data_IF_713228616281
#
_entry.id   IF_713228616281
#
_cell.length_a   1.000
_cell.length_b   1.000
_cell.length_c   1.000
_cell.angle_alpha   90.00
_cell.angle_beta   90.00
_cell.angle_gamma   90.00
#
_symmetry.space_group_name_H-M   'P 1'
#
loop_
_entity.id
_entity.type
_entity.pdbx_description
1 polymer ?
#
# COMPACT_ATOMS: atom_id res chain seq x y z
N UNK A 1 10.32 11.88 0.11
CA UNK A 1 9.14 12.34 0.31
C UNK A 1 8.05 10.92 1.54
N UNK A 2 7.79 11.82 2.20
CA UNK A 2 7.16 11.00 3.63
C UNK A 2 5.38 10.42 2.85
N UNK A 3 5.81 8.67 3.05
CA UNK A 3 4.45 8.26 2.51
C UNK A 3 4.31 7.31 3.78
N UNK A 4 2.98 6.28 3.96
CA UNK A 4 2.75 5.38 3.86
C UNK A 4 2.51 3.91 3.54
N UNK A 5 2.86 3.02 4.03
CA UNK A 5 2.29 1.49 3.85
C UNK A 5 1.38 0.95 4.42
N UNK A 6 0.57 0.04 4.29
CA UNK A 6 0.54 -1.18 5.08
C UNK A 6 0.78 -2.72 4.62
N UNK A 7 1.59 -3.39 5.59
CA UNK A 7 2.24 -4.44 5.78
C UNK A 7 1.09 -5.34 6.32
N UNK A 8 1.86 -6.97 6.01
CA UNK A 8 1.22 -7.83 6.79
C UNK A 8 3.00 -7.99 7.83
N UNK A 9 2.36 -8.23 9.07
CA UNK A 9 3.38 -8.52 10.17
C UNK A 9 3.07 -10.36 10.41
N UNK A 10 4.00 -10.94 10.55
CA UNK A 10 4.33 -12.17 11.13
C UNK A 10 5.20 -11.85 11.39
N UNK A 11 5.95 -12.93 13.06
CA UNK A 11 6.84 -13.36 14.06
C UNK A 11 7.92 -11.68 14.02
N UNK A 12 7.26 -10.91 14.15
CA UNK A 12 7.80 -9.42 14.23
C UNK A 12 8.43 -8.68 12.76
N UNK A 13 8.55 -9.62 11.48
CA UNK A 13 8.63 -9.45 10.25
C UNK A 13 7.39 -8.88 9.20
N UNK A 14 7.94 -7.82 8.77
CA UNK A 14 6.83 -6.79 7.39
C UNK A 14 7.11 -7.83 5.55
N UNK A 15 5.87 -7.83 5.14
CA UNK A 15 5.74 -8.92 4.46
C UNK A 15 4.34 -7.42 3.39
N UNK A 16 4.92 -7.61 2.12
CA UNK A 16 3.62 -6.71 1.07
C UNK A 16 2.79 -7.77 1.45
N UNK A 17 1.67 -6.78 1.28
CA UNK A 17 -0.15 -7.58 1.46
C UNK A 17 -0.53 -8.37 0.01
N UNK A 18 0.12 -8.49 -0.94
CA UNK A 18 -0.30 -9.43 -2.64
C UNK A 18 0.40 -9.12 -3.24
N UNK A 19 1.17 -8.44 -4.09
CA UNK A 19 2.85 -8.83 -4.22
C UNK A 19 4.15 -9.19 -3.75
N UNK A 20 4.62 -10.34 -4.38
CA UNK A 20 5.91 -10.59 -3.25
C UNK A 20 5.70 -10.93 -1.78
N UNK A 21 4.55 -11.13 -1.63
CA UNK A 21 4.04 -11.38 -0.35
C UNK A 21 4.54 -11.93 0.79
N UNK A 22 5.78 -13.26 0.23
CA UNK A 22 6.77 -14.25 0.57
C UNK A 22 7.66 -13.88 0.76
N UNK A 23 7.72 -12.30 0.45
CA UNK A 23 9.02 -11.78 1.10
C UNK A 23 9.40 -11.11 1.93
N UNK A 24 9.78 -10.87 2.80
CA UNK A 24 10.23 -9.65 3.75
C UNK A 24 10.69 -8.93 3.72
N UNK A 25 10.14 -7.51 4.11
CA UNK A 25 10.56 -5.79 3.82
C UNK A 25 11.55 -5.69 4.84
N UNK A 26 13.15 -5.57 4.34
CA UNK A 26 13.51 -4.97 6.05
C UNK A 26 13.29 -3.18 5.80
N UNK A 27 13.37 -2.79 7.43
CA UNK A 27 13.31 -1.44 7.71
C UNK A 27 14.47 -1.22 7.78
N UNK A 28 14.72 0.57 6.96
CA UNK A 28 15.52 1.11 7.05
C UNK A 28 17.05 0.96 5.79
N UNK A 29 16.01 0.55 5.26
CA UNK A 29 16.46 0.24 3.53
C UNK A 29 15.86 0.89 2.73
N UNK A 30 16.81 1.34 1.48
CA UNK A 30 16.19 1.90 0.00
C UNK A 30 16.17 0.12 -0.70
N UNK A 31 14.92 -0.20 -1.02
CA UNK A 31 13.83 -1.11 -1.52
C UNK A 31 14.03 -1.00 -3.24
N UNK A 32 14.69 -1.75 -4.08
CA UNK A 32 14.13 -0.80 -5.57
C UNK A 32 12.69 -1.83 -5.68
N UNK A 33 11.74 -1.46 -6.61
CA UNK A 33 11.06 -2.47 -6.73
C UNK A 33 10.94 -3.67 -7.77
N UNK A 34 10.04 -4.42 -7.71
CA UNK A 34 10.54 -5.33 -9.17
C UNK A 34 9.14 -6.01 -8.99
N UNK A 35 8.81 -6.87 -10.73
CA UNK A 35 7.83 -7.41 -11.30
C UNK A 35 7.61 -8.00 -10.04
N UNK A 36 6.12 -8.72 -9.62
CA UNK A 36 5.71 -9.78 -9.08
C UNK A 36 5.91 -10.82 -9.50
N UNK A 37 5.55 -12.12 -9.23
CA UNK A 37 6.03 -13.40 -9.89
C UNK A 37 4.43 -13.54 -10.64
N UNK A 38 4.58 -13.48 -12.15
CA UNK A 38 3.46 -13.76 -12.86
C UNK A 38 2.77 -14.50 -11.79
N UNK A 39 1.40 -14.80 -11.50
CA UNK A 39 0.62 -15.56 -10.46
C UNK A 39 -0.40 -15.14 -11.69
N UNK A 40 -0.95 -16.34 -12.25
CA UNK A 40 -2.12 -16.26 -13.48
C UNK A 40 -3.60 -15.74 -12.80
N UNK A 41 -3.81 -14.73 -13.44
CA UNK A 41 -5.34 -14.24 -13.14
C UNK A 41 -6.06 -14.38 -12.34
N UNK A 42 -6.30 -16.12 -12.22
CA UNK A 42 -7.31 -16.89 -11.24
C UNK A 42 -6.89 -16.92 -9.84
N UNK A 43 -5.73 -16.27 -9.69
CA UNK A 43 -5.00 -16.95 -8.11
C UNK A 43 -4.96 -15.93 -7.64
N UNK A 44 -4.73 -14.46 -7.66
CA UNK A 44 -4.50 -13.50 -6.79
C UNK A 44 -5.77 -12.48 -6.68
N UNK A 45 -7.25 -13.36 -5.54
CA UNK A 45 -7.58 -12.72 -5.05
C UNK A 45 -7.03 -11.53 -4.15
N UNK A 46 -7.33 -10.60 -4.36
CA UNK A 46 -6.98 -9.20 -3.65
C UNK A 46 -8.50 -9.60 -2.20
N UNK A 47 -8.08 -9.98 -1.04
CA UNK A 47 -8.94 -10.27 -0.12
C UNK A 47 -9.31 -8.65 0.23
N UNK A 48 -10.47 -8.53 0.49
CA UNK A 48 -10.99 -6.88 0.60
C UNK A 48 -10.76 -6.42 -0.71
N UNK A 49 -10.40 -6.10 -1.86
CA UNK A 49 -10.51 -5.02 -2.87
C UNK A 49 -11.53 -5.92 -4.11
N UNK A 50 -12.38 -7.01 -3.69
CA UNK A 50 -13.40 -7.17 -4.23
C UNK A 50 -12.96 -7.74 -6.10
N UNK A 51 -12.21 -7.81 -6.36
CA UNK A 51 -11.52 -7.81 -7.73
C UNK A 51 -9.58 -8.46 -7.94
N UNK A 52 -9.80 -8.91 -8.93
CA UNK A 52 -8.28 -9.30 -9.32
C UNK A 52 -7.38 -7.92 -9.25
N UNK A 53 -5.95 -8.40 -9.12
CA UNK A 53 -5.10 -7.57 -8.57
C UNK A 53 -4.28 -7.49 -10.16
N UNK A 54 -3.73 -6.78 -10.88
CA UNK A 54 -2.86 -6.51 -11.49
C UNK A 54 -1.93 -6.57 -11.43
N UNK A 55 -0.70 -7.05 -11.85
CA UNK A 55 0.84 -7.43 -11.26
C UNK A 55 0.88 -6.31 -11.85
N UNK A 56 1.63 -5.34 -11.16
CA UNK A 56 2.53 -4.06 -11.59
C UNK A 56 3.78 -4.07 -10.65
N UNK A 57 5.33 -3.86 -11.61
CA UNK A 57 5.78 -3.36 -10.34
C UNK A 57 5.81 -1.97 -10.31
N UNK A 58 6.63 -1.49 -8.82
CA UNK A 58 6.21 -0.43 -8.05
C UNK A 58 5.87 -0.77 -6.68
N UNK A 59 6.32 0.25 -5.57
CA UNK A 59 5.65 0.25 -4.48
C UNK A 59 4.20 1.40 -4.01
N UNK A 60 3.59 0.45 -3.65
CA UNK A 60 2.04 1.38 -3.79
C UNK A 60 2.13 1.65 -2.47
N UNK A 61 1.97 2.94 -1.81
CA UNK A 61 1.88 3.81 -0.35
C UNK A 61 0.74 4.84 -1.01
N UNK A 62 0.39 5.71 0.67
CA UNK A 62 0.21 6.65 0.66
C UNK A 62 0.20 7.55 1.45
N UNK A 63 -0.28 8.87 1.02
CA UNK A 63 -0.22 10.39 1.70
C UNK A 63 -0.27 9.93 3.58
N UNK A 64 -1.81 9.05 3.97
CA UNK A 64 -1.85 9.28 5.04
C UNK A 64 -1.69 7.82 5.17
N UNK A 65 -1.98 7.40 6.32
CA UNK A 65 -2.29 5.53 6.80
C UNK A 65 -3.43 5.62 6.57
N UNK A 66 -3.97 5.50 5.60
CA UNK A 66 -5.63 5.18 5.31
C UNK A 66 -5.74 4.67 4.35
N UNK A 67 -6.49 3.72 3.95
CA UNK A 67 -7.30 3.33 2.42
C UNK A 67 -8.45 2.69 2.66
N UNK A 68 -9.34 3.24 1.86
CA UNK A 68 -10.94 3.11 1.92
C UNK A 68 -11.12 1.49 1.04
N UNK A 69 -10.02 0.90 0.45
CA UNK A 69 -9.98 0.06 -0.72
C UNK A 69 -9.11 -1.29 0.01
N UNK A 70 -8.94 -1.56 1.21
CA UNK A 70 -7.96 -2.72 1.75
C UNK A 70 -9.11 -2.74 2.76
N UNK A 71 -9.11 -4.06 3.48
CA UNK A 71 -9.35 -4.44 4.71
C UNK A 71 -10.77 -5.62 4.61
N UNK A 72 -11.45 -6.14 5.91
CA UNK A 72 -12.11 -7.10 5.69
C UNK A 72 -13.46 -6.30 5.89
N UNK A 73 -13.96 -6.42 5.28
CA UNK A 73 -15.67 -6.20 5.04
C UNK A 73 -16.36 -6.38 6.18
N UNK A 74 -17.07 -5.73 6.84
CA UNK A 74 -17.90 -5.30 8.38
C UNK A 74 -19.00 -5.31 7.68
N UNK A 75 -20.04 -6.03 8.52
CA UNK A 75 -21.51 -6.33 8.57
C UNK A 75 -22.36 -5.24 8.47
N UNK A 76 -21.76 -3.27 8.75
CA UNK A 76 -22.37 -2.62 8.05
C UNK A 76 -22.08 -1.74 6.77
N UNK A 77 -21.26 -2.65 5.93
CA UNK A 77 -20.65 -2.35 4.70
C UNK A 77 -19.35 -1.97 4.69
N UNK A 78 -18.68 -1.82 5.56
CA UNK A 78 -16.76 -1.11 5.76
C UNK A 78 -16.05 -1.91 5.54
N UNK A 79 -15.09 -1.10 5.29
CA UNK A 79 -13.84 -2.28 5.40
C UNK A 79 -13.39 -1.83 6.92
N UNK A 80 -12.86 -2.63 7.67
CA UNK A 80 -12.04 -2.55 8.88
C UNK A 80 -10.62 -3.02 8.13
N UNK A 81 -9.59 -2.55 9.02
CA UNK A 81 -7.86 -2.97 9.17
C UNK A 81 -7.68 -4.47 9.31
N UNK A 82 -7.25 -5.08 8.73
CA UNK A 82 -6.93 -7.20 9.25
C UNK A 82 -6.34 -6.69 10.66
N UNK A 83 -6.08 -7.63 11.50
CA UNK A 83 -5.44 -8.01 12.62
C UNK A 83 -4.16 -7.80 12.39
N UNK A 84 -3.43 -8.75 11.41
CA UNK A 84 -2.14 -9.32 11.34
C UNK A 84 -1.48 -8.20 10.32
N UNK A 85 -1.62 -6.91 10.29
CA UNK A 85 -1.46 -5.81 9.70
C UNK A 85 -1.01 -4.54 10.27
N UNK A 86 -0.14 -3.63 9.46
CA UNK A 86 0.51 -2.54 10.50
C UNK A 86 1.11 -1.38 9.18
N UNK A 87 0.14 -0.36 9.89
CA UNK A 87 1.17 0.79 9.03
C UNK A 87 2.33 1.22 9.07
N UNK A 88 3.04 1.30 8.58
CA UNK A 88 4.78 2.28 8.73
C UNK A 88 4.45 2.95 7.81
N UNK A 89 5.21 4.14 8.56
CA UNK A 89 6.08 5.70 7.94
C UNK A 89 7.09 5.06 6.84
N UNK A 90 7.24 5.43 5.72
CA UNK A 90 8.17 5.46 4.57
C UNK A 90 8.41 6.36 3.73
N UNK A 91 9.15 6.00 3.23
CA UNK A 91 9.64 7.18 1.89
C UNK A 91 10.20 6.67 0.88
N UNK A 92 9.82 8.02 -0.03
CA UNK A 92 9.79 7.54 -1.10
C UNK A 92 10.92 8.21 -2.10
N UNK A 93 11.51 8.58 -3.06
CA UNK A 93 12.54 9.43 -3.48
C UNK A 93 12.49 8.69 -5.09
N UNK A 94 12.82 9.68 -5.80
CA UNK A 94 13.18 10.07 -7.27
C UNK A 94 12.13 10.84 -8.18
N UNK A 95 12.08 10.97 -9.74
CA UNK A 95 11.87 11.91 -10.34
C UNK A 95 9.91 11.94 -10.61
N UNK A 96 8.73 12.78 -10.04
CA UNK A 96 7.43 12.36 -10.15
C UNK A 96 7.47 12.59 -12.20
N UNK A 97 6.98 11.46 -12.69
CA UNK A 97 6.35 11.29 -13.97
C UNK A 97 4.89 11.15 -13.87
N UNK A 98 4.36 11.53 -15.05
CA UNK A 98 2.68 11.52 -15.25
C UNK A 98 2.66 9.82 -15.56
N UNK A 99 1.47 9.29 -15.46
CA UNK A 99 0.78 8.31 -15.21
C UNK A 99 0.30 8.07 -16.90
N UNK A 100 1.04 7.56 -17.98
CA UNK A 100 0.62 7.51 -19.23
C UNK A 100 -0.75 6.73 -19.68
N UNK A 101 -1.03 5.91 -18.62
CA UNK A 101 -2.41 5.46 -19.07
C UNK A 101 -3.44 5.28 -18.11
N UNK A 102 -4.36 4.85 -18.23
CA UNK A 102 -5.87 4.62 -17.11
C UNK A 102 -4.92 3.63 -15.72
N UNK A 103 -4.32 2.94 -16.15
CA UNK A 103 -3.95 1.56 -15.80
C UNK A 103 -2.74 1.53 -14.99
N UNK A 104 -2.25 2.90 -15.48
CA UNK A 104 -0.45 2.89 -14.56
C UNK A 104 0.43 2.10 -15.89
N UNK A 105 1.80 2.08 -15.02
CA UNK A 105 3.00 1.11 -16.18
C UNK A 105 3.26 -0.14 -15.49
N UNK A 106 3.18 -0.99 -16.35
CA UNK A 106 3.68 -2.17 -16.36
C UNK A 106 4.64 -2.51 -15.33
N UNK A 107 5.69 -1.91 -16.02
CA UNK A 107 7.15 -2.05 -15.34
C UNK A 107 7.25 -0.38 -14.87
N UNK A 108 7.47 -0.06 -13.78
CA UNK A 108 7.90 1.64 -13.46
C UNK A 108 9.32 2.05 -13.84
N UNK A 109 9.27 2.92 -14.73
CA UNK A 109 10.83 3.48 -14.94
C UNK A 109 11.80 3.69 -14.01
N UNK A 110 12.72 3.53 -13.86
CA UNK A 110 14.02 3.63 -13.31
C UNK A 110 13.99 4.66 -12.57
N UNK A 111 13.98 4.91 -10.78
CA UNK A 111 13.95 6.30 -10.48
C UNK A 111 12.84 6.82 -10.51
N UNK A 112 11.24 6.42 -10.66
CA UNK A 112 10.41 7.12 -10.81
C UNK A 112 9.19 6.87 -10.15
N UNK A 113 8.60 8.15 -10.06
CA UNK A 113 6.88 7.68 -8.98
C UNK A 113 6.25 8.44 -9.76
N UNK A 114 4.69 8.25 -9.84
CA UNK A 114 3.51 8.75 -10.38
C UNK A 114 2.31 8.47 -9.47
N UNK A 115 1.41 8.99 -8.87
CA UNK A 115 0.65 9.10 -9.01
C UNK A 115 -0.71 8.10 -9.12
N UNK A 116 -2.10 7.29 -8.53
CA UNK A 116 -2.30 6.49 -9.81
C UNK A 116 -3.57 6.26 -8.52
N UNK A 117 -5.03 6.31 -9.40
CA UNK A 117 -6.38 5.63 -8.63
C UNK A 117 -6.45 4.58 -9.12
N UNK A 118 -6.75 3.43 -7.92
CA UNK A 118 -7.28 2.39 -8.69
C UNK A 118 -8.58 2.54 -9.01
N UNK A 119 -9.60 3.56 -8.40
CA UNK A 119 -11.06 4.17 -9.04
C UNK A 119 -10.98 5.61 -9.07
N UNK A 120 -11.47 6.20 -9.33
CA UNK A 120 -11.74 7.55 -9.81
C UNK A 120 -12.45 7.93 -8.50
N UNK A 121 -13.01 7.04 -7.70
CA UNK A 121 -14.01 7.61 -6.27
C UNK A 121 -12.97 7.32 -5.06
N UNK A 122 -11.79 7.14 -5.43
CA UNK A 122 -10.99 7.13 -4.14
C UNK A 122 -10.42 8.43 -3.90
N UNK A 123 -10.31 8.57 -2.29
CA UNK A 123 -9.77 9.81 -2.07
C UNK A 123 -8.58 10.21 -2.26
N UNK A 124 -8.02 10.01 -2.11
CA UNK A 124 -5.97 9.62 -2.42
C UNK A 124 -5.34 9.32 -2.81
N UNK A 125 -4.71 9.58 -4.82
CA UNK A 125 -4.42 8.47 -4.89
C UNK A 125 -3.29 7.50 -4.51
N UNK A 126 -3.02 6.19 -5.16
CA UNK A 126 -1.79 5.73 -4.60
C UNK A 126 -0.81 6.37 -4.76
N UNK A 127 0.49 6.19 -4.27
CA UNK A 127 2.16 6.72 -4.76
C UNK A 127 2.74 5.38 -5.27
N UNK A 128 2.86 5.05 -6.39
CA UNK A 128 3.60 3.93 -7.02
C UNK A 128 4.85 4.83 -7.18
N UNK A 129 6.04 4.33 -6.84
CA UNK A 129 7.59 4.50 -6.16
C UNK A 129 8.08 3.31 -6.95
N UNK A 130 9.58 3.38 -7.74
CA UNK A 130 10.60 2.44 -8.09
C UNK A 130 11.37 2.69 -6.46
N UNK A 131 11.24 3.24 -5.78
CA UNK A 131 12.02 2.88 -4.56
C UNK A 131 11.49 3.40 -3.64
N UNK A 132 11.61 2.64 -2.28
CA UNK A 132 10.71 2.53 -1.14
C UNK A 132 11.74 1.91 0.02
N UNK A 133 11.73 3.28 1.17
CA UNK A 133 12.02 2.61 2.41
C UNK A 133 11.40 2.94 3.61
N UNK A 134 11.10 1.27 4.04
CA UNK A 134 10.49 1.84 5.34
C UNK A 134 11.15 2.00 6.82
N UNK A 135 10.74 3.12 7.46
CA UNK A 135 11.14 3.99 8.61
C UNK A 135 10.93 3.39 9.76
N UNK A 136 9.61 3.16 10.21
CA UNK A 136 9.27 2.64 11.07
C UNK A 136 7.53 1.94 11.36
N UNK A 137 7.46 1.18 11.95
CA UNK A 137 6.23 0.85 12.31
C UNK A 137 5.32 1.91 12.94
N UNK A 138 4.42 2.06 12.79
CA UNK A 138 3.51 3.22 13.55
C UNK A 138 2.17 2.03 15.09
N UNK A 139 2.16 2.63 15.44
CA UNK A 139 1.15 2.05 16.99
C UNK A 139 -0.08 2.63 16.28
N UNK A 140 -1.27 2.23 16.65
CA UNK A 140 -2.39 2.82 16.39
C UNK A 140 -2.65 3.89 16.89
N UNK A 141 -2.35 4.03 18.17
CA UNK A 141 -1.97 5.83 18.45
C UNK A 141 -1.43 6.46 17.52
N UNK A 142 -0.50 6.81 16.78
CA UNK A 142 0.01 7.44 16.14
C UNK A 142 -0.83 7.51 14.66
N UNK A 143 -1.59 6.15 14.38
CA UNK A 143 -2.09 6.13 12.70
C UNK A 143 -3.29 6.98 12.99
N UNK A 144 -4.07 7.08 14.42
CA UNK A 144 -5.39 7.74 14.61
C UNK A 144 -4.76 9.19 14.55
N UNK A 145 -3.49 9.26 15.52
CA UNK A 145 -3.05 10.67 15.06
C UNK A 145 -3.04 11.28 13.59
N UNK A 146 -2.45 10.93 12.88
CA UNK A 146 -1.91 11.32 11.82
C UNK A 146 -3.61 11.35 11.01
N UNK A 147 -4.20 10.70 10.90
CA UNK A 147 -5.55 10.10 10.44
C UNK A 147 -6.48 11.63 11.27
N UNK A 148 -6.34 12.20 12.41
CA UNK A 148 -7.27 13.22 12.15
C UNK A 148 -7.03 14.49 12.07
N UNK A 149 -5.55 14.27 12.04
CA UNK A 149 -4.63 15.51 12.11
C UNK A 149 -4.94 16.00 10.37
N UNK A 150 -5.04 15.06 9.62
CA UNK A 150 -5.77 15.24 8.25
C UNK A 150 -7.14 15.12 7.75
N UNK A 151 -7.87 15.26 8.59
CA UNK A 151 -9.48 15.42 8.78
C UNK A 151 -10.39 14.10 8.86
N UNK A 152 -9.54 12.96 8.92
CA UNK A 152 -9.69 11.35 8.76
C UNK A 152 -10.23 10.51 9.81
N UNK A 153 -11.33 10.25 10.03
CA UNK A 153 -10.73 9.39 11.11
C UNK A 153 -10.18 7.56 10.81
N UNK A 154 -9.85 7.30 11.55
CA UNK A 154 -8.63 6.03 11.57
C UNK A 154 -9.71 5.15 10.89
N UNK A 155 -9.78 3.79 10.48
CA UNK A 155 -10.37 2.47 9.96
C UNK A 155 -9.82 2.21 11.70
N UNK A 156 -11.29 1.48 11.97
CA UNK A 156 -11.77 0.38 12.96
C UNK A 156 -10.83 -1.13 12.52
N UNK A 157 -10.09 -1.63 13.59
CA UNK A 157 -9.41 -2.81 13.57
C UNK A 157 -10.05 -3.65 13.69
N UNK A 158 -10.36 -5.13 12.89
CA UNK A 158 -10.87 -6.25 12.74
C UNK A 158 -11.10 -6.62 13.70
N UNK A 159 -11.96 -7.32 14.38
CA UNK A 159 -12.04 -8.24 15.54
C UNK A 159 -11.83 -9.54 15.50
#
# INVERSE_FOLDING_TARGET
MKTYKLFREKDGKLYPLYVNADEATPIGEWLKSKPGARVDDTHVKAKGCGGKLRLRSGWHSTYIPFTDWIGEKQDDGTLAQRKDTVWCECEVKGTEIESKTRNGYDIIPDDAYYFFRTNSKQTDPWIVSDWLKVVKKLSNDEVAEICRSNGIEPQKIAQ
#
